data_IF_162032474544
#
_entry.id   IF_162032474544
#
_cell.length_a   1.000
_cell.length_b   1.000
_cell.length_c   1.000
_cell.angle_alpha   90.00
_cell.angle_beta   90.00
_cell.angle_gamma   90.00
#
_symmetry.space_group_name_H-M   'P 1'
#
loop_
_entity.id
_entity.type
_entity.pdbx_description
1 polymer ?
#
# COMPACT_ATOMS: atom_id res chain seq x y z
N UNK A 1 24.70 10.84 38.00
CA UNK A 1 23.92 11.70 37.13
C UNK A 1 24.37 10.99 35.48
N UNK A 2 23.97 10.00 34.71
CA UNK A 2 24.22 9.85 33.82
C UNK A 2 23.91 10.88 32.98
N UNK A 3 25.36 11.45 32.28
CA UNK A 3 25.25 12.50 30.97
C UNK A 3 24.97 11.80 30.03
N UNK A 4 23.86 12.54 29.56
CA UNK A 4 22.94 12.65 28.27
C UNK A 4 24.24 12.73 27.25
N UNK A 5 23.80 11.79 26.57
CA UNK A 5 25.11 12.09 25.01
C UNK A 5 24.77 13.04 23.95
N UNK A 6 25.66 13.98 23.49
CA UNK A 6 26.16 14.73 23.29
C UNK A 6 25.82 14.13 21.74
N UNK A 7 25.15 15.61 20.74
CA UNK A 7 24.45 15.07 19.11
C UNK A 7 25.87 14.66 18.78
N UNK A 8 27.37 14.97 18.74
CA UNK A 8 28.24 14.59 18.12
C UNK A 8 28.43 12.82 18.74
N UNK A 9 28.56 12.31 19.88
CA UNK A 9 28.21 11.02 20.25
C UNK A 9 27.36 10.25 19.19
N UNK A 10 26.18 10.73 19.25
CA UNK A 10 24.97 10.05 18.44
C UNK A 10 25.28 9.47 17.37
N UNK A 11 26.06 10.46 16.99
CA UNK A 11 26.63 10.47 14.77
C UNK A 11 27.32 9.81 15.08
N UNK A 12 28.36 9.67 15.69
CA UNK A 12 29.51 8.48 15.83
C UNK A 12 29.17 7.43 16.16
N UNK A 13 28.14 6.81 16.92
CA UNK A 13 27.36 5.86 16.98
C UNK A 13 26.73 5.57 15.81
N UNK A 14 26.22 6.15 15.28
CA UNK A 14 25.34 5.65 14.29
C UNK A 14 26.06 5.53 13.03
N UNK A 15 27.70 6.47 12.59
CA UNK A 15 28.55 6.20 11.62
C UNK A 15 29.06 4.85 11.96
N UNK A 16 29.57 4.06 13.41
CA UNK A 16 30.12 2.79 13.45
C UNK A 16 29.00 1.78 12.98
N UNK A 17 28.28 1.99 13.68
CA UNK A 17 26.87 1.13 12.99
C UNK A 17 26.60 1.00 11.94
N UNK A 18 26.33 2.19 10.97
CA UNK A 18 26.07 1.90 9.69
C UNK A 18 27.45 0.98 8.96
N UNK A 19 28.56 1.43 9.49
CA UNK A 19 29.44 0.54 8.82
C UNK A 19 30.13 -0.74 9.18
N UNK A 20 29.39 -1.34 10.55
CA UNK A 20 29.40 -2.81 11.28
C UNK A 20 28.47 -3.08 9.98
N UNK A 21 27.00 -3.05 10.12
CA UNK A 21 26.33 -3.38 9.26
C UNK A 21 26.63 -3.55 7.37
N UNK A 22 27.59 -3.11 7.10
CA UNK A 22 27.99 -3.05 5.65
C UNK A 22 29.21 -4.20 5.65
N UNK A 23 29.77 -4.77 6.47
CA UNK A 23 30.53 -6.10 6.55
C UNK A 23 30.02 -7.65 6.43
N UNK A 24 28.72 -7.41 7.06
CA UNK A 24 27.51 -8.60 7.15
C UNK A 24 27.29 -9.09 5.47
N UNK A 25 26.97 -10.64 5.76
CA UNK A 25 26.20 -11.36 4.13
C UNK A 25 24.87 -11.07 4.14
N UNK A 26 23.97 -10.83 5.63
CA UNK A 26 22.89 -10.60 5.53
C UNK A 26 22.81 -9.17 6.58
N UNK A 27 21.36 -8.75 5.92
CA UNK A 27 20.37 -7.70 6.71
C UNK A 27 20.57 -7.42 8.17
N UNK A 28 21.21 -7.06 9.11
CA UNK A 28 21.14 -6.38 10.04
C UNK A 28 20.01 -5.50 10.97
N UNK A 29 19.07 -6.01 11.85
CA UNK A 29 18.09 -5.05 12.50
C UNK A 29 18.96 -4.14 13.44
N UNK A 30 18.75 -3.13 13.18
CA UNK A 30 19.31 -2.71 14.76
C UNK A 30 18.38 -2.59 16.11
N UNK A 31 19.23 -2.69 17.27
CA UNK A 31 18.51 -2.51 18.40
C UNK A 31 17.88 -1.35 18.70
N UNK A 32 18.07 -0.13 17.98
CA UNK A 32 17.10 0.96 18.33
C UNK A 32 17.11 2.15 17.10
N UNK A 33 16.25 2.41 16.45
CA UNK A 33 16.04 3.14 15.44
C UNK A 33 14.73 4.16 15.74
N UNK A 34 14.89 5.50 15.12
CA UNK A 34 13.11 6.00 15.35
C UNK A 34 13.11 6.31 13.87
N UNK A 35 11.38 6.98 13.71
CA UNK A 35 11.08 7.22 12.54
C UNK A 35 12.02 8.31 11.59
N UNK A 36 12.17 9.37 12.54
CA UNK A 36 13.57 10.57 11.82
C UNK A 36 14.85 9.62 11.43
N UNK A 37 14.81 8.12 11.24
CA UNK A 37 16.02 7.65 10.52
C UNK A 37 15.99 7.24 9.47
N UNK A 38 14.64 7.34 9.35
CA UNK A 38 14.04 6.54 8.09
C UNK A 38 14.63 7.55 6.80
N UNK A 39 15.29 6.71 5.67
CA UNK A 39 15.11 5.26 5.30
C UNK A 39 16.70 4.92 5.72
N UNK A 40 16.68 3.56 7.00
CA UNK A 40 17.61 3.25 6.94
C UNK A 40 18.34 2.00 6.38
N UNK A 41 19.56 1.80 6.30
CA UNK A 41 20.28 1.12 5.46
C UNK A 41 20.50 0.27 6.18
N UNK A 42 20.51 -1.14 6.27
CA UNK A 42 20.67 -2.45 6.88
C UNK A 42 21.82 -3.39 6.47
N UNK A 43 21.92 -3.42 4.61
CA UNK A 43 22.42 -3.91 4.23
C UNK A 43 23.01 -4.04 3.20
N UNK A 44 24.61 -4.06 2.77
CA UNK A 44 25.04 -3.71 1.04
C UNK A 44 25.59 -5.12 0.27
N UNK A 45 25.21 -5.31 -0.98
CA UNK A 45 25.16 -6.66 -1.26
C UNK A 45 24.65 -7.66 -1.51
N UNK A 46 23.32 -7.46 -1.10
CA UNK A 46 22.76 -7.89 -1.01
C UNK A 46 21.91 -8.66 -2.06
N UNK A 47 21.83 -10.14 -2.61
CA UNK A 47 21.29 -10.86 -3.63
C UNK A 47 19.95 -10.71 -3.00
N UNK A 48 18.78 -10.33 -4.15
CA UNK A 48 17.31 -10.68 -4.05
C UNK A 48 17.03 -12.00 -3.20
N UNK A 49 17.47 -13.55 -3.95
CA UNK A 49 17.36 -15.15 -3.16
C UNK A 49 17.36 -14.43 -1.30
N UNK A 50 18.98 -13.68 -1.05
CA UNK A 50 19.31 -13.48 0.49
C UNK A 50 18.04 -12.43 0.92
N UNK A 51 17.86 -11.23 0.14
CA UNK A 51 16.76 -10.38 0.79
C UNK A 51 15.53 -10.95 1.32
N UNK A 52 14.77 -11.73 0.10
CA UNK A 52 13.86 -12.89 -0.13
C UNK A 52 13.59 -13.58 1.42
N UNK A 53 14.69 -14.36 1.52
CA UNK A 53 14.86 -15.13 2.70
C UNK A 53 15.57 -14.16 4.25
N UNK A 54 15.54 -13.07 3.79
CA UNK A 54 15.54 -12.47 5.43
C UNK A 54 14.06 -11.33 5.30
N UNK A 55 12.98 -11.57 4.55
CA UNK A 55 11.91 -11.05 4.28
C UNK A 55 11.65 -12.71 5.02
N UNK A 56 11.22 -13.50 4.79
CA UNK A 56 10.77 -14.89 5.21
C UNK A 56 10.89 -14.84 6.88
N UNK A 57 12.36 -14.69 7.35
CA UNK A 57 12.57 -14.59 9.04
C UNK A 57 12.19 -13.40 9.48
N UNK A 58 11.56 -12.50 8.99
CA UNK A 58 11.76 -11.21 9.37
C UNK A 58 10.20 -10.52 9.67
N UNK A 59 9.07 -11.09 9.04
CA UNK A 59 7.67 -10.66 8.83
C UNK A 59 7.00 -10.57 9.87
N UNK A 60 7.05 -11.12 11.35
CA UNK A 60 6.87 -9.88 12.16
C UNK A 60 7.67 -9.28 12.83
N UNK A 61 8.36 -8.37 12.36
CA UNK A 61 9.81 -7.51 13.16
C UNK A 61 8.98 -6.30 13.23
N UNK A 62 7.94 -5.80 12.89
CA UNK A 62 7.26 -4.50 12.85
C UNK A 62 7.84 -3.48 12.14
N UNK A 63 8.69 -3.80 10.77
CA UNK A 63 9.63 -2.91 9.93
C UNK A 63 8.97 -3.22 8.47
N UNK A 64 8.94 -1.99 7.78
CA UNK A 64 9.17 -2.45 6.35
C UNK A 64 10.38 -2.42 5.73
N UNK A 65 10.95 -2.89 4.58
CA UNK A 65 11.59 -3.34 3.99
C UNK A 65 11.93 -2.85 2.77
N UNK A 66 12.68 -2.65 1.75
CA UNK A 66 12.73 -2.24 0.88
C UNK A 66 14.73 -2.80 0.35
N UNK A 67 14.35 -3.33 -0.95
CA UNK A 67 15.99 -3.89 -1.10
C UNK A 67 15.69 -2.91 -2.62
N UNK A 68 16.88 -2.18 -3.04
CA UNK A 68 17.42 -1.26 -3.83
C UNK A 68 18.60 -1.73 -4.30
N UNK A 69 19.17 -2.06 -5.86
CA UNK A 69 20.34 -2.49 -6.19
C UNK A 69 21.19 -2.85 -5.41
N UNK A 70 21.22 -4.01 -4.52
CA UNK A 70 21.68 -4.87 -3.52
C UNK A 70 21.79 -3.91 -1.99
N UNK A 71 21.24 -3.39 -2.12
CA UNK A 71 21.19 -2.54 -0.77
C UNK A 71 20.15 -2.91 -0.05
N UNK A 72 20.07 -2.74 1.35
CA UNK A 72 18.39 -3.32 2.24
C UNK A 72 18.33 -1.88 3.00
N UNK A 73 17.35 -1.54 3.34
CA UNK A 73 16.47 -0.78 3.72
C UNK A 73 15.52 -1.10 4.85
N UNK A 74 15.15 -0.54 5.96
CA UNK A 74 14.09 0.21 6.67
C UNK A 74 13.58 0.96 6.61
N UNK A 75 12.48 1.42 5.43
CA UNK A 75 11.36 2.40 5.08
C UNK A 75 10.53 2.90 5.73
N UNK A 76 9.76 2.45 7.02
CA UNK A 76 8.50 2.33 7.26
C UNK A 76 8.88 1.67 9.03
N UNK A 77 7.80 1.83 9.81
CA UNK A 77 7.82 1.53 11.15
C UNK A 77 6.50 1.13 11.11
N UNK A 78 5.80 0.34 11.99
CA UNK A 78 4.82 0.14 12.21
C UNK A 78 4.37 1.07 13.11
N UNK A 79 2.87 2.05 13.09
CA UNK A 79 2.36 2.72 13.68
C UNK A 79 1.29 2.81 14.26
N UNK A 80 0.92 3.46 15.08
CA UNK A 80 -0.62 2.87 15.43
C UNK A 80 -1.75 3.87 14.29
N UNK A 81 -0.93 4.73 14.00
CA UNK A 81 -2.18 6.13 12.83
C UNK A 81 -2.04 5.05 11.39
N UNK A 82 -1.46 4.28 10.99
CA UNK A 82 -1.10 3.57 9.77
C UNK A 82 -1.89 2.46 10.08
N UNK A 83 -1.87 1.62 11.17
CA UNK A 83 -2.70 0.41 11.14
C UNK A 83 -4.12 0.87 11.55
N UNK A 84 -4.37 2.08 12.43
CA UNK A 84 -5.86 2.86 12.07
C UNK A 84 -6.57 2.75 10.89
N UNK A 85 -5.56 3.45 10.18
CA UNK A 85 -6.15 3.52 8.86
C UNK A 85 -6.56 2.07 8.23
N UNK A 86 -5.06 0.85 7.99
CA UNK A 86 -5.50 0.24 7.34
C UNK A 86 -6.80 -0.89 8.35
N UNK A 87 -6.56 -0.66 9.04
CA UNK A 87 -8.26 -1.33 9.78
C UNK A 87 -9.41 -0.97 9.10
N UNK A 88 -9.63 0.42 8.61
CA UNK A 88 -10.65 0.82 8.45
C UNK A 88 -10.94 0.70 7.21
N UNK A 89 -9.67 0.67 6.45
CA UNK A 89 -9.68 0.02 4.87
C UNK A 89 -10.27 -1.62 4.73
N UNK A 90 -9.53 -2.07 5.29
CA UNK A 90 -9.67 -3.79 5.55
C UNK A 90 -11.13 -3.65 6.11
N UNK A 91 -11.98 -2.66 6.17
CA UNK A 91 -13.45 -3.14 6.91
C UNK A 91 -14.24 -2.48 5.71
N UNK A 92 -13.44 -1.70 5.11
CA UNK A 92 -14.64 -1.41 3.66
C UNK A 92 -13.90 -2.15 2.93
N UNK A 93 -13.31 -2.83 2.41
CA UNK A 93 -13.47 -3.96 1.49
C UNK A 93 -13.92 -5.37 1.87
N UNK A 94 -13.90 -5.16 2.93
CA UNK A 94 -14.59 -6.79 4.24
C UNK A 94 -16.22 -6.84 4.02
N UNK A 95 -17.05 -5.38 4.22
CA UNK A 95 -18.36 -5.67 3.56
C UNK A 95 -19.27 -6.12 2.90
N UNK A 96 -18.54 -5.85 1.65
CA UNK A 96 -19.25 -7.02 0.58
C UNK A 96 -19.09 -8.66 0.56
N UNK A 97 -18.44 -9.14 1.94
CA UNK A 97 -18.55 -10.16 2.34
C UNK A 97 -19.87 -10.23 3.43
N UNK A 98 -20.70 -9.85 3.53
CA UNK A 98 -21.67 -9.73 4.35
C UNK A 98 -21.98 -10.69 5.56
N UNK A 99 -20.79 -10.22 6.15
CA UNK A 99 -20.52 -10.66 7.65
C UNK A 99 -20.57 -12.49 7.18
N UNK A 100 -19.79 -12.56 6.30
CA UNK A 100 -19.06 -14.73 6.11
C UNK A 100 -18.35 -14.21 6.69
N UNK A 101 -17.58 -15.39 7.34
CA UNK A 101 -16.33 -15.29 8.57
C UNK A 101 -14.78 -15.74 7.13
N UNK A 102 -15.28 -16.37 6.11
CA UNK A 102 -14.79 -17.10 5.29
C UNK A 102 -15.96 -16.38 3.72
N UNK A 103 -15.44 -15.75 3.61
CA UNK A 103 -16.34 -14.47 2.09
C UNK A 103 -15.77 -15.02 1.19
N UNK A 104 -15.99 -14.78 0.05
CA UNK A 104 -15.60 -14.63 -2.13
C UNK A 104 -14.84 -13.78 -2.23
N UNK A 105 -14.54 -12.83 -0.88
CA UNK A 105 -13.36 -11.69 -0.97
C UNK A 105 -12.41 -11.98 0.15
N UNK A 106 -11.03 -12.22 0.26
CA UNK A 106 -10.21 -12.50 0.80
C UNK A 106 -9.28 -10.75 0.99
N UNK A 107 -9.03 -10.45 2.44
CA UNK A 107 -8.49 -9.02 2.55
C UNK A 107 -7.19 -9.38 3.38
N UNK A 108 -6.22 -9.28 3.33
CA UNK A 108 -5.14 -9.27 3.35
C UNK A 108 -4.52 -8.26 4.11
N UNK A 109 -3.67 -8.38 4.84
CA UNK A 109 -2.55 -7.22 6.00
C UNK A 109 -1.29 -7.88 5.44
N UNK A 110 -0.48 -7.02 4.18
CA UNK A 110 1.20 -7.15 4.22
C UNK A 110 1.40 -8.70 3.58
N UNK A 111 0.70 -9.37 2.55
CA UNK A 111 1.06 -10.27 1.62
C UNK A 111 2.17 -10.19 0.78
N UNK A 112 3.04 -11.31 0.83
CA UNK A 112 3.76 -10.88 -0.07
C UNK A 112 4.31 -11.46 -1.30
N UNK A 113 4.01 -10.58 -2.29
CA UNK A 113 3.56 -10.55 -3.67
C UNK A 113 5.42 -10.23 -4.82
N UNK A 114 5.72 -10.67 -5.81
CA UNK A 114 6.46 -10.27 -6.60
C UNK A 114 6.50 -8.71 -6.77
N UNK A 115 7.57 -7.78 -6.81
CA UNK A 115 7.85 -6.77 -7.33
C UNK A 115 7.66 -6.17 -8.95
N UNK A 116 6.50 -6.10 -9.23
CA UNK A 116 5.96 -6.02 -10.43
C UNK A 116 7.33 -4.87 -11.14
N UNK A 117 7.93 -3.87 -10.61
CA UNK A 117 8.87 -3.66 -11.78
C UNK A 117 10.15 -3.73 -10.73
N UNK A 118 10.43 -4.86 -10.66
CA UNK A 118 11.98 -5.34 -9.41
C UNK A 118 12.53 -6.69 -10.35
N UNK A 119 13.32 -6.89 -9.71
CA UNK A 119 14.04 -8.15 -10.28
C UNK A 119 13.82 -9.73 -9.54
N UNK A 120 12.41 -9.67 -9.07
CA UNK A 120 12.09 -10.87 -8.29
C UNK A 120 12.00 -10.63 -6.87
N UNK A 121 12.13 -9.15 -6.18
CA UNK A 121 12.31 -9.72 -5.10
C UNK A 121 10.81 -9.04 -4.64
N UNK A 122 10.61 -9.62 -3.00
CA UNK A 122 9.15 -9.44 -2.53
C UNK A 122 9.30 -8.34 -1.96
N UNK A 123 7.38 -8.08 -1.69
CA UNK A 123 7.11 -6.92 -1.80
C UNK A 123 5.60 -6.85 -1.30
N UNK A 124 5.45 -6.26 -0.28
CA UNK A 124 4.36 -6.42 0.70
C UNK A 124 3.61 -5.25 0.17
N UNK A 125 2.15 -4.94 0.47
CA UNK A 125 1.38 -4.22 0.34
C UNK A 125 0.59 -3.86 1.48
N UNK A 126 0.11 -2.55 2.00
CA UNK A 126 -0.19 -2.41 3.31
C UNK A 126 -1.58 -3.43 3.25
N UNK A 127 -2.38 -2.96 2.01
CA UNK A 127 -3.93 -4.58 2.35
C UNK A 127 -3.76 -5.02 0.82
N UNK A 128 -3.67 -6.16 0.55
CA UNK A 128 -4.44 -6.90 -0.86
C UNK A 128 -5.78 -7.57 -1.03
N UNK A 129 -6.75 -6.71 -1.64
CA UNK A 129 -7.75 -7.74 -1.96
C UNK A 129 -8.05 -8.57 -3.35
N UNK A 130 -8.11 -9.84 -2.72
CA UNK A 130 -8.04 -10.88 -3.69
C UNK A 130 -8.87 -11.56 -3.82
N UNK A 131 -10.18 -12.19 -4.79
CA UNK A 131 -10.90 -13.17 -4.54
C UNK A 131 -10.08 -14.36 -3.91
N UNK A 132 -10.85 -15.58 -3.62
CA UNK A 132 -10.35 -16.68 -2.91
C UNK A 132 -10.26 -17.66 -4.08
N UNK A 133 -9.17 -18.39 -4.19
CA UNK A 133 -8.69 -19.56 -5.07
C UNK A 133 -10.01 -20.08 -6.13
N UNK A 134 -10.88 -20.28 -5.37
CA UNK A 134 -12.43 -21.26 -6.07
C UNK A 134 -13.44 -20.40 -6.81
N UNK A 135 -13.06 -19.21 -6.79
CA UNK A 135 -14.05 -18.25 -7.47
C UNK A 135 -13.22 -17.61 -9.02
N UNK A 136 -12.05 -17.75 -8.76
CA UNK A 136 -11.65 -17.71 -10.29
C UNK A 136 -11.49 -18.25 -11.38
N UNK A 137 -12.44 -18.13 -12.17
CA UNK A 137 -13.16 -18.80 -13.19
C UNK A 137 -12.10 -20.14 -13.87
N UNK A 138 -12.47 -21.29 -13.47
CA UNK A 138 -12.05 -22.01 -14.07
C UNK A 138 -12.76 -22.16 -15.62
N UNK A 139 -13.10 -21.60 -15.79
CA UNK A 139 -14.64 -22.30 -17.23
C UNK A 139 -14.01 -22.65 -18.08
N UNK A 140 -12.52 -22.27 -18.26
CA UNK A 140 -11.34 -23.01 -19.82
C UNK A 140 -10.20 -22.78 -19.08
N UNK A 141 -9.30 -23.55 -19.16
CA UNK A 141 -7.75 -24.00 -18.60
C UNK A 141 -7.03 -23.35 -20.18
N UNK A 142 -6.94 -22.06 -19.77
CA UNK A 142 -6.43 -20.92 -20.79
C UNK A 142 -4.87 -21.15 -20.52
N UNK A 143 -3.80 -21.54 -21.53
CA UNK A 143 -2.50 -21.51 -21.20
C UNK A 143 -2.14 -20.27 -20.26
N UNK A 144 -1.18 -20.04 -19.56
CA UNK A 144 -1.19 -18.84 -18.74
C UNK A 144 -2.38 -19.19 -17.46
N UNK A 145 -2.02 -19.74 -16.46
CA UNK A 145 -2.88 -19.93 -15.63
C UNK A 145 -2.36 -18.29 -14.72
N UNK A 146 -3.59 -17.91 -13.80
CA UNK A 146 -3.68 -16.67 -13.47
C UNK A 146 -2.31 -16.51 -12.31
N UNK A 147 -1.57 -15.62 -12.44
CA UNK A 147 -0.10 -15.31 -11.92
C UNK A 147 -0.54 -15.67 -10.41
N UNK A 148 -0.01 -16.92 -9.63
CA UNK A 148 -0.17 -16.67 -8.26
C UNK A 148 1.25 -15.34 -7.20
N UNK A 149 0.63 -14.92 -6.15
CA UNK A 149 1.80 -14.63 -5.21
C UNK A 149 2.68 -15.75 -5.19
N UNK A 150 3.45 -15.30 -4.19
CA UNK A 150 4.69 -16.13 -4.04
C UNK A 150 4.13 -17.65 -2.82
N UNK A 151 3.27 -17.72 -2.34
CA UNK A 151 2.46 -18.80 -1.99
C UNK A 151 1.55 -19.62 -2.66
N UNK A 152 1.29 -19.32 -4.05
CA UNK A 152 0.21 -19.90 -5.29
C UNK A 152 -0.99 -19.47 -5.28
N UNK A 153 -1.23 -18.68 -3.94
CA UNK A 153 -2.71 -17.86 -4.09
C UNK A 153 -2.95 -17.07 -4.98
N UNK A 154 -4.15 -16.20 -5.96
CA UNK A 154 -4.55 -15.79 -6.55
C UNK A 154 -3.68 -14.25 -6.38
N UNK A 155 -2.90 -13.49 -6.94
CA UNK A 155 -2.83 -12.09 -6.78
C UNK A 155 -3.86 -11.36 -6.67
N UNK A 156 -3.51 -10.34 -5.66
CA UNK A 156 -4.18 -9.14 -5.77
C UNK A 156 -4.95 -8.41 -6.70
N UNK A 157 -6.03 -7.92 -7.05
CA UNK A 157 -6.77 -7.35 -8.10
C UNK A 157 -6.99 -5.81 -7.27
N UNK A 158 -6.85 -5.40 -5.74
CA UNK A 158 -7.25 -4.21 -5.46
C UNK A 158 -5.58 -4.02 -4.27
N UNK A 159 -5.36 -3.03 -4.39
CA UNK A 159 -4.50 -2.87 -3.17
C UNK A 159 -4.06 -1.42 -2.73
N UNK A 160 -4.05 -1.37 -1.53
CA UNK A 160 -3.62 -0.36 -0.45
C UNK A 160 -2.16 0.10 -0.23
N UNK A 161 -1.86 1.36 -0.02
CA UNK A 161 -0.63 1.61 0.65
C UNK A 161 -0.97 2.65 1.26
N UNK A 162 -0.64 2.89 2.72
CA UNK A 162 -0.48 4.11 3.76
C UNK A 162 0.83 4.60 3.92
N UNK A 163 0.79 5.64 3.86
CA UNK A 163 2.28 6.07 4.22
C UNK A 163 2.00 7.62 5.32
N UNK A 164 2.83 6.94 6.40
CA UNK A 164 3.10 8.14 7.22
C UNK A 164 3.85 9.25 7.61
N UNK A 165 5.61 8.16 7.42
CA UNK A 165 6.76 8.76 7.15
C UNK A 165 7.32 9.03 6.21
N UNK A 166 7.05 8.30 4.99
CA UNK A 166 7.54 8.47 3.72
C UNK A 166 6.97 9.64 2.97
N UNK A 167 8.22 9.90 2.00
CA UNK A 167 7.88 10.60 1.57
C UNK A 167 6.66 10.75 0.02
N UNK A 168 5.77 12.08 -0.28
CA UNK A 168 5.08 11.65 -1.38
C UNK A 168 5.61 11.16 -2.40
N UNK A 169 6.94 10.89 -2.65
CA UNK A 169 7.59 10.40 -4.30
C UNK A 169 7.46 9.08 -3.68
N UNK A 170 8.39 8.49 -2.86
CA UNK A 170 8.33 7.17 -2.69
C UNK A 170 7.03 6.58 -1.95
N UNK A 171 6.29 7.67 -1.66
CA UNK A 171 4.92 6.47 -1.70
C UNK A 171 4.00 6.42 -2.84
N UNK A 172 4.20 7.30 -4.22
CA UNK A 172 3.78 7.36 -5.05
C UNK A 172 4.46 6.64 -6.19
N UNK A 173 5.84 6.55 -5.92
CA UNK A 173 6.44 5.16 -6.98
C UNK A 173 6.34 3.56 -6.13
N UNK A 174 5.80 3.53 -5.05
CA UNK A 174 5.77 2.32 -4.60
C UNK A 174 4.26 2.19 -4.83
N UNK A 175 2.80 3.25 -4.79
CA UNK A 175 1.92 3.01 -5.19
C UNK A 175 1.50 2.74 -6.91
N UNK A 176 2.27 3.21 -8.13
CA UNK A 176 2.63 2.82 -8.99
C UNK A 176 3.16 1.75 -9.89
N UNK A 177 4.12 1.50 -8.80
CA UNK A 177 4.84 0.02 -9.01
C UNK A 177 4.11 -1.37 -9.26
N UNK A 178 2.88 -1.36 -7.89
CA UNK A 178 1.56 -2.28 -8.25
C UNK A 178 1.26 -2.36 -9.52
N UNK A 179 0.43 -0.81 -10.23
CA UNK A 179 -0.01 -0.67 -10.83
C UNK A 179 0.56 -1.28 -12.59
N UNK A 180 1.67 -2.03 -12.52
CA UNK A 180 2.58 -2.46 -13.34
C UNK A 180 2.27 -4.11 -13.48
N UNK A 181 1.88 -4.61 -12.23
CA UNK A 181 0.98 -6.16 -12.47
C UNK A 181 -0.57 -6.12 -12.87
N UNK A 182 -0.66 -6.74 -14.16
CA UNK A 182 -1.38 -7.02 -15.19
C UNK A 182 -3.12 -7.13 -14.31
N UNK A 183 -2.65 -7.92 -13.38
CA UNK A 183 -4.06 -8.15 -12.40
C UNK A 183 -4.66 -6.71 -11.79
N UNK A 184 -3.28 -6.66 -11.30
CA UNK A 184 -4.16 -4.92 -10.16
C UNK A 184 -5.01 -4.19 -10.51
N UNK A 185 -6.18 -4.09 -10.56
CA UNK A 185 -7.21 -3.41 -11.19
C UNK A 185 -7.10 -1.61 -10.78
N UNK A 186 -6.62 -1.50 -9.47
CA UNK A 186 -6.73 -0.32 -8.67
C UNK A 186 -5.64 -0.43 -7.30
N UNK A 187 -4.83 1.08 -7.46
CA UNK A 187 -4.46 1.13 -5.93
C UNK A 187 -4.85 2.12 -5.34
N UNK A 188 -5.02 2.32 -4.08
CA UNK A 188 -5.64 3.48 -3.19
C UNK A 188 -4.90 3.58 -2.13
N UNK A 189 -4.01 4.63 -2.34
CA UNK A 189 -3.30 5.27 -1.67
C UNK A 189 -3.35 5.88 -0.60
N UNK A 190 -2.93 6.44 0.67
CA UNK A 190 -3.44 7.56 1.65
C UNK A 190 -1.83 8.18 1.58
N UNK A 191 -1.63 9.22 1.71
CA UNK A 191 -0.66 9.93 2.45
C UNK A 191 -1.44 10.94 3.64
N UNK A 192 -0.80 10.34 4.50
CA UNK A 192 -0.67 11.02 5.89
C UNK A 192 0.55 12.42 6.11
N UNK A 193 0.33 13.61 6.22
CA UNK A 193 1.39 14.91 6.78
C UNK A 193 1.65 14.79 7.47
N UNK A 194 2.83 15.11 8.39
CA UNK A 194 3.19 15.75 9.77
C UNK A 194 1.58 16.71 10.25
N UNK A 195 1.44 16.34 11.01
CA UNK A 195 0.56 17.13 12.68
C UNK A 195 0.82 18.83 12.42
N UNK A 196 -0.37 19.52 12.35
CA UNK A 196 0.04 20.93 12.42
C UNK A 196 -0.79 21.13 13.81
N UNK A 197 -0.35 22.01 15.07
CA UNK A 197 -1.03 23.05 15.60
C UNK A 197 -1.44 24.58 15.03
N UNK A 198 -3.01 24.50 15.14
CA UNK A 198 -3.69 25.83 15.04
C UNK A 198 -4.09 26.26 16.30
N UNK A 199 -3.49 27.38 17.06
CA UNK A 199 -4.36 27.83 17.97
C UNK A 199 -4.16 26.40 18.98
N UNK A 200 -5.14 25.85 19.47
CA UNK A 200 -5.39 24.62 20.24
C UNK A 200 -6.19 23.06 19.44
N UNK A 201 -6.47 23.39 18.16
CA UNK A 201 -6.99 22.44 17.37
C UNK A 201 -5.30 22.00 16.42
N UNK A 202 -5.60 20.62 17.04
CA UNK A 202 -4.82 19.51 16.02
C UNK A 202 -5.17 19.16 14.48
N UNK A 203 -4.26 19.71 13.65
CA UNK A 203 -5.18 19.60 12.08
C UNK A 203 -3.84 18.57 11.63
N UNK A 204 -4.44 17.85 10.41
CA UNK A 204 -3.36 17.29 9.81
C UNK A 204 -3.76 17.17 8.11
N UNK A 205 -2.99 17.21 7.18
CA UNK A 205 -3.02 17.19 5.73
C UNK A 205 -2.96 15.86 5.56
N UNK A 206 -4.13 15.33 4.41
CA UNK A 206 -4.40 14.17 4.15
C UNK A 206 -4.25 14.32 2.50
N UNK A 207 -3.87 13.19 1.81
CA UNK A 207 -3.75 13.15 0.23
C UNK A 207 -4.39 11.61 0.64
N UNK A 208 -5.01 11.25 -0.58
CA UNK A 208 -5.93 10.30 -0.99
C UNK A 208 -5.53 9.54 -2.38
N UNK A 209 -5.25 9.28 -3.31
CA UNK A 209 -4.96 8.90 -4.54
C UNK A 209 -5.39 7.29 -5.05
N UNK A 210 -6.43 7.22 -5.90
CA UNK A 210 -6.89 6.09 -6.54
C UNK A 210 -6.57 6.10 -7.96
N UNK A 211 -5.15 4.94 -8.34
CA UNK A 211 -5.26 4.92 -9.41
C UNK A 211 -5.38 3.54 -9.85
N UNK A 212 -6.41 3.73 -10.91
CA UNK A 212 -7.43 2.90 -12.27
C UNK A 212 -6.53 2.42 -12.76
N UNK A 213 -7.40 1.37 -13.90
CA UNK A 213 -7.13 0.90 -15.23
C UNK A 213 -8.37 1.48 -16.23
N UNK A 214 -9.11 2.24 -15.64
CA UNK A 214 -10.24 2.97 -16.35
C UNK A 214 -10.51 4.00 -15.78
N UNK A 215 -10.97 5.06 -16.84
CA UNK A 215 -11.58 6.33 -16.44
C UNK A 215 -12.81 6.58 -15.49
N UNK A 216 -12.67 7.41 -14.54
CA UNK A 216 -13.57 7.83 -14.13
C UNK A 216 -13.57 9.19 -13.61
N UNK A 217 -14.98 9.77 -12.86
CA UNK A 217 -15.10 11.03 -13.10
C UNK A 217 -14.00 11.78 -12.36
N UNK A 218 -13.62 12.71 -12.97
CA UNK A 218 -12.28 13.89 -12.29
C UNK A 218 -11.14 12.98 -12.24
N UNK A 219 -10.96 11.98 -13.37
CA UNK A 219 -9.50 11.24 -13.08
C UNK A 219 -8.75 12.15 -13.87
N UNK A 220 -7.84 11.69 -14.12
CA UNK A 220 -6.93 12.44 -14.95
C UNK A 220 -6.04 11.17 -15.42
N UNK A 221 -5.14 11.51 -16.38
CA UNK A 221 -4.24 10.16 -17.02
C UNK A 221 -2.84 10.48 -16.30
N UNK A 222 -2.39 9.29 -16.13
CA UNK A 222 -1.47 9.19 -15.25
C UNK A 222 -0.17 10.14 -15.78
N UNK A 223 0.77 10.70 -14.67
CA UNK A 223 2.29 11.50 -15.53
C UNK A 223 3.12 10.31 -15.35
N UNK A 224 3.27 9.07 -14.97
CA UNK A 224 4.19 7.94 -15.28
C UNK A 224 3.61 7.57 -17.17
N UNK A 225 5.05 8.03 -17.65
CA UNK A 225 4.37 7.80 -19.37
C UNK A 225 4.47 6.26 -19.44
N UNK A 226 5.05 5.14 -18.44
CA UNK A 226 4.89 3.98 -18.68
C UNK A 226 3.48 3.27 -17.99
N UNK A 227 2.89 3.94 -17.32
CA UNK A 227 1.57 4.00 -16.55
C UNK A 227 0.90 4.28 -17.68
N UNK A 228 0.57 5.38 -18.49
CA UNK A 228 0.04 5.92 -19.67
C UNK A 228 -0.27 5.19 -20.37
N UNK A 229 0.57 4.50 -21.47
CA UNK A 229 0.50 3.16 -22.33
C UNK A 229 -0.13 1.99 -21.79
N UNK A 230 -0.26 1.79 -20.49
CA UNK A 230 -1.26 0.93 -19.36
C UNK A 230 -2.64 1.09 -19.50
N UNK A 231 -2.73 2.67 -19.76
CA UNK A 231 -4.39 3.65 -19.48
C UNK A 231 -4.63 3.81 -18.04
N UNK A 232 -3.30 4.09 -17.61
CA UNK A 232 -3.80 4.58 -15.76
C UNK A 232 -4.34 5.76 -15.89
N UNK A 233 -5.57 6.07 -14.94
CA UNK A 233 -6.13 7.42 -14.68
C UNK A 233 -5.87 7.09 -12.54
N UNK A 234 -5.77 8.51 -12.63
CA UNK A 234 -5.39 8.99 -10.93
C UNK A 234 -6.22 9.84 -10.86
N UNK A 235 -7.07 9.91 -9.68
CA UNK A 235 -7.97 10.79 -9.08
C UNK A 235 -7.50 10.75 -7.58
N UNK A 236 -7.38 12.25 -7.38
CA UNK A 236 -6.88 12.80 -6.03
C UNK A 236 -7.72 13.28 -5.28
N UNK A 237 -7.59 13.53 -3.86
CA UNK A 237 -8.60 13.99 -2.63
C UNK A 237 -7.43 14.36 -1.65
N UNK A 238 -7.96 15.68 -1.36
CA UNK A 238 -7.25 16.58 -0.23
C UNK A 238 -8.28 16.76 1.01
N UNK A 239 -8.04 15.40 1.68
CA UNK A 239 -9.34 15.07 2.83
C UNK A 239 -8.89 15.40 4.19
N UNK A 240 -7.60 15.51 4.48
CA UNK A 240 -7.00 16.47 5.71
C UNK A 240 -8.25 17.22 6.38
N UNK A 241 -7.94 17.99 7.58
CA UNK A 241 -8.55 19.26 8.27
C UNK A 241 -8.04 20.47 7.82
N UNK A 242 -6.99 19.71 6.90
CA UNK A 242 -6.05 21.30 6.66
C UNK A 242 -5.63 20.69 5.03
N UNK A 243 -5.55 21.52 4.13
CA UNK A 243 -4.71 21.26 2.73
C UNK A 243 -3.32 21.28 3.30
N UNK A 244 -2.85 20.26 2.22
CA UNK A 244 -1.34 20.15 2.56
C UNK A 244 -0.76 21.58 1.95
N UNK A 245 0.89 21.90 2.94
CA UNK A 245 1.52 23.00 2.66
C UNK A 245 0.72 24.34 3.16
N UNK A 246 -0.59 24.47 3.87
CA UNK A 246 -1.35 25.23 4.07
C UNK A 246 -1.92 25.25 5.27
N UNK A 247 -2.70 26.26 5.32
CA UNK A 247 -3.34 26.43 6.74
C UNK A 247 -4.88 26.54 6.53
N UNK A 248 -5.31 26.53 5.39
CA UNK A 248 -6.55 26.65 4.77
C UNK A 248 -7.58 25.13 5.04
N UNK A 249 -8.69 25.21 5.65
CA UNK A 249 -9.63 24.14 6.07
C UNK A 249 -9.97 23.69 4.53
N UNK A 250 -10.08 22.20 4.77
CA UNK A 250 -10.48 21.16 3.56
C UNK A 250 -12.34 21.79 3.73
N UNK A 251 -12.95 20.67 2.99
CA UNK A 251 -14.08 20.73 2.81
C UNK A 251 -14.80 19.20 3.63
N UNK A 252 -13.65 18.33 3.96
CA UNK A 252 -13.90 17.14 4.47
C UNK A 252 -14.30 17.30 6.11
N UNK A 253 -15.48 17.51 6.02
CA UNK A 253 -15.82 17.94 7.57
C UNK A 253 -16.79 17.03 7.92
N UNK A 254 -17.78 16.29 7.17
CA UNK A 254 -19.03 15.53 7.92
C UNK A 254 -18.47 14.28 6.65
N UNK A 255 -19.33 13.11 7.49
CA UNK A 255 -19.50 12.07 6.79
C UNK A 255 -20.36 11.79 5.46
N UNK A 256 -19.90 11.15 4.93
CA UNK A 256 -21.41 10.73 3.61
C UNK A 256 -21.06 11.68 2.40
N UNK A 257 -20.37 13.10 2.66
CA UNK A 257 -20.11 13.92 1.25
C UNK A 257 -19.09 13.11 0.59
N UNK A 258 -19.98 13.25 -1.08
CA UNK A 258 -19.97 12.85 -2.20
C UNK A 258 -18.52 12.94 -2.83
N UNK A 259 -18.29 14.36 -2.47
CA UNK A 259 -16.65 14.77 -3.05
C UNK A 259 -15.75 13.97 -2.46
N UNK A 260 -16.12 13.02 -1.12
CA UNK A 260 -15.04 12.44 -0.23
C UNK A 260 -15.49 11.08 -0.21
N UNK A 261 -16.20 10.73 -1.34
CA UNK A 261 -16.30 9.39 -0.97
C UNK A 261 -15.33 8.58 -2.35
N UNK A 262 -14.65 7.48 -2.13
CA UNK A 262 -14.37 6.78 -3.07
C UNK A 262 -14.97 5.27 -3.37
N UNK A 263 -15.09 5.32 -4.65
CA UNK A 263 -16.01 3.97 -4.70
C UNK A 263 -15.30 3.14 -5.96
N UNK A 264 -15.16 1.68 -5.72
CA UNK A 264 -14.29 0.79 -6.63
C UNK A 264 -15.43 -0.34 -6.88
N UNK A 265 -15.84 -0.53 -8.02
CA UNK A 265 -16.47 -1.56 -8.29
C UNK A 265 -15.65 -2.85 -7.60
N UNK A 266 -16.84 -3.80 -7.04
CA UNK A 266 -16.83 -5.02 -6.18
C UNK A 266 -16.42 -6.16 -7.57
N UNK A 267 -16.63 -6.19 -8.88
CA UNK A 267 -16.13 -6.62 -9.58
C UNK A 267 -15.05 -6.24 -9.98
N UNK A 268 -13.91 -5.54 -9.71
CA UNK A 268 -12.98 -5.30 -9.88
C UNK A 268 -11.73 -6.27 -9.12
N UNK A 269 -12.43 -7.05 -7.92
CA UNK A 269 -11.86 -8.46 -7.43
C UNK A 269 -12.09 -9.32 -7.79
N UNK A 270 -13.12 -9.54 -8.60
CA UNK A 270 -13.36 -11.13 -9.49
C UNK A 270 -12.90 -10.48 -11.32
N UNK A 271 -12.50 -10.04 -11.43
CA UNK A 271 -11.52 -9.57 -12.96
C UNK A 271 -10.55 -10.49 -12.67
N UNK A 272 -10.35 -11.15 -13.71
CA UNK A 272 -9.26 -12.52 -14.17
C UNK A 272 -9.72 -12.81 -15.72
N UNK A 273 -9.47 -11.96 -17.00
CA UNK A 273 -9.27 -12.33 -18.00
C UNK A 273 -7.76 -13.03 -18.04
N UNK A 274 -7.96 -13.94 -18.95
CA UNK A 274 -6.35 -14.30 -19.70
C UNK A 274 -5.51 -13.39 -19.91
N UNK A 275 -4.03 -13.64 -19.79
CA UNK A 275 -2.89 -12.97 -20.12
C UNK A 275 -2.09 -13.42 -21.14
N UNK A 276 -2.62 -12.87 -22.49
CA UNK A 276 -2.23 -13.34 -23.27
C UNK A 276 -0.90 -12.37 -23.86
N UNK A 277 0.40 -12.53 -23.96
CA UNK A 277 1.43 -11.89 -24.65
C UNK A 277 1.87 -10.64 -23.38
N UNK A 278 1.54 -10.86 -22.37
CA UNK A 278 1.09 -9.68 -21.22
C UNK A 278 0.42 -8.55 -21.35
N UNK A 279 -0.57 -8.89 -22.17
CA UNK A 279 -2.00 -8.39 -22.06
C UNK A 279 -3.25 -9.12 -21.90
N UNK A 280 -4.10 -8.18 -21.12
CA UNK A 280 -5.36 -8.89 -20.53
C UNK A 280 -5.67 -8.85 -21.81
N UNK A 281 -6.64 -10.36 -22.30
CA UNK A 281 -7.33 -10.80 -23.52
C UNK A 281 -9.32 -10.49 -22.52
N UNK A 282 -9.42 -9.23 -23.28
CA UNK A 282 -10.59 -8.85 -22.32
C UNK A 282 -11.92 -8.88 -23.67
N UNK A 283 -11.82 -9.77 -25.06
CA UNK A 283 -12.89 -10.16 -25.51
C UNK A 283 -13.41 -11.17 -25.06
N UNK A 284 -15.11 -10.74 -25.38
CA UNK A 284 -15.98 -12.16 -24.66
C UNK A 284 -15.66 -12.29 -23.14
N UNK A 285 -14.80 -11.60 -22.39
CA UNK A 285 -14.76 -11.94 -20.85
C UNK A 285 -16.13 -11.01 -20.08
N UNK A 286 -16.57 -11.58 -19.34
CA UNK A 286 -17.64 -11.20 -18.55
C UNK A 286 -17.05 -11.27 -17.06
N UNK A 287 -16.82 -10.75 -16.23
CA UNK A 287 -16.79 -10.71 -14.83
C UNK A 287 -18.13 -11.48 -14.33
N UNK A 288 -17.71 -12.35 -13.23
CA UNK A 288 -18.96 -13.27 -12.74
C UNK A 288 -18.57 -12.77 -11.56
N UNK A 289 -19.27 -12.16 -10.79
CA UNK A 289 -19.03 -12.20 -9.35
C UNK A 289 -20.17 -12.43 -8.62
N UNK A 290 -19.71 -13.35 -7.75
CA UNK A 290 -21.10 -14.81 -6.82
C UNK A 290 -21.93 -14.10 -5.93
N UNK A 291 -23.18 -14.60 -6.27
CA UNK A 291 -24.05 -14.11 -5.69
C UNK A 291 -24.28 -13.82 -4.32
N UNK A 292 -23.63 -14.70 -3.30
CA UNK A 292 -23.33 -14.38 -2.04
C UNK A 292 -22.58 -12.64 -1.74
N UNK A 293 -22.00 -12.23 -2.58
CA UNK A 293 -21.80 -10.87 -2.65
C UNK A 293 -22.67 -10.04 -2.59
N UNK A 294 -22.70 -8.59 -1.30
CA UNK A 294 -23.70 -8.16 -1.23
C UNK A 294 -23.17 -6.30 -1.84
N UNK A 295 -23.57 -5.70 -2.34
CA UNK A 295 -23.30 -4.45 -2.46
C UNK A 295 -22.53 -4.42 -3.70
N UNK A 296 -22.80 -3.56 -4.95
CA UNK A 296 -21.91 -3.46 -6.81
C UNK A 296 -20.64 -2.03 -6.05
N UNK A 297 -20.64 -1.96 -5.13
CA UNK A 297 -19.10 -0.74 -5.00
C UNK A 297 -18.85 -0.78 -3.67
N UNK A 298 -17.74 -1.27 -3.24
CA UNK A 298 -16.81 -0.59 -2.09
C UNK A 298 -16.78 0.62 -1.97
N UNK A 299 -17.56 1.74 -1.13
CA UNK A 299 -17.09 2.73 -0.41
C UNK A 299 -16.38 3.13 1.01
N UNK A 300 -15.65 3.73 0.50
CA UNK A 300 -14.54 4.57 1.66
C UNK A 300 -14.69 5.87 1.70
N UNK A 301 -15.55 6.30 2.85
CA UNK A 301 -15.72 7.80 3.09
C UNK A 301 -14.32 8.09 3.87
N UNK A 302 -13.63 9.45 3.12
CA UNK A 302 -12.19 9.48 3.60
C UNK A 302 -12.33 10.71 4.70
N UNK A 303 -13.25 10.72 5.16
CA UNK A 303 -13.93 11.41 6.54
C UNK A 303 -13.94 10.44 7.73
N UNK A 304 -14.23 9.10 7.76
CA UNK A 304 -13.71 7.96 8.71
C UNK A 304 -11.50 8.15 8.83
N UNK A 305 -11.31 7.61 7.74
CA UNK A 305 -10.00 7.97 7.34
C UNK A 305 -9.67 9.32 8.87
N UNK A 306 -9.89 10.40 8.24
CA UNK A 306 -9.25 11.86 9.07
C UNK A 306 -9.41 11.73 9.93
N UNK A 307 -10.92 10.80 10.65
CA UNK A 307 -11.09 10.79 12.04
C UNK A 307 -10.58 10.11 13.13
N UNK A 308 -9.76 8.56 12.32
CA UNK A 308 -9.11 7.70 12.85
C UNK A 308 -7.67 8.02 12.97
N UNK A 309 -7.24 8.92 12.12
CA UNK A 309 -5.88 9.50 12.72
C UNK A 309 -5.70 10.99 13.19
N UNK A 310 -6.70 11.65 13.48
CA UNK A 310 -6.76 12.54 14.11
C UNK A 310 -7.03 12.26 16.02
N UNK A 311 -7.87 10.54 15.79
CA UNK A 311 -8.13 10.55 17.58
C UNK A 311 -6.87 10.95 18.32
N UNK A 312 -7.20 11.20 19.14
CA UNK A 312 -6.23 11.18 20.66
C UNK A 312 -6.29 10.08 21.25
N UNK A 313 -4.96 9.05 21.28
CA UNK A 313 -4.80 8.07 22.02
C UNK A 313 -4.62 9.11 23.50
N UNK A 314 -5.44 9.16 24.50
CA UNK A 314 -5.29 9.12 25.83
C UNK A 314 -4.38 7.85 26.38
#
# INVERSE_FOLDING_TARGET
MPRTPTTFHRWVEKMNKVWGNLLHQYPEIPKFLTEEDLPFQIGENITVKDYNTFLDRNESSGYKFYWNNKKVYIIEMANRRHESVTTVLSRCFDRPNNGAIVGPLEVSHQPFHHNPVGQGEKIAPDLAVCPIDNLVQPTRPHPGFPRSDYVGLPHARIICEVADTQTTGSWNTKCEAWMHEEYVRCVFGVKLYPEKTLQTTVHRAIIARLWVRREIPGSVLSSNTSLVEKGVYVKEWECGTIRNNSSTLTNCNAPDLDAFKVTIPVSNVFWDPPIVHGVPKTDDYAVVVPDIVVGNNFVIDLYDIQRVVLRRFT
#
